data_IF_089206690229
#
_entry.id   IF_089206690229
#
_cell.length_a   1.000
_cell.length_b   1.000
_cell.length_c   1.000
_cell.angle_alpha   90.00
_cell.angle_beta   90.00
_cell.angle_gamma   90.00
#
_symmetry.space_group_name_H-M   'P 1'
#
loop_
_entity.id
_entity.type
_entity.pdbx_description
1 polymer ?
#
# COMPACT_ATOMS: atom_id res chain seq x y z
N UNK A 1 -7.54 6.53 -46.96
CA UNK A 1 -7.77 6.99 -45.25
C UNK A 1 -6.20 7.75 -45.30
N UNK A 2 -7.17 8.59 -44.43
CA UNK A 2 -5.76 9.32 -43.88
C UNK A 2 -5.07 9.09 -42.54
N UNK A 3 -3.84 8.71 -42.71
CA UNK A 3 -3.35 7.84 -41.69
C UNK A 3 -3.09 8.60 -40.53
N UNK A 4 -3.43 8.05 -39.02
CA UNK A 4 -2.96 9.05 -37.93
C UNK A 4 -1.69 9.28 -37.84
N UNK A 5 -1.81 10.20 -37.00
CA UNK A 5 -0.48 10.90 -36.48
C UNK A 5 0.06 10.22 -35.12
N UNK A 6 1.59 9.59 -34.22
CA UNK A 6 1.56 9.26 -33.60
C UNK A 6 1.41 10.41 -32.16
N UNK A 7 1.35 11.61 -32.34
CA UNK A 7 0.73 12.53 -31.39
C UNK A 7 -0.96 12.18 -31.11
N UNK A 8 -1.46 11.72 -31.91
CA UNK A 8 -2.74 11.66 -31.89
C UNK A 8 -2.96 10.15 -31.11
N UNK A 9 -2.26 9.08 -31.51
CA UNK A 9 -2.15 7.90 -30.69
C UNK A 9 -1.68 8.12 -29.04
N UNK A 10 -0.69 8.57 -29.02
CA UNK A 10 -0.40 8.97 -27.68
C UNK A 10 -1.21 9.77 -26.51
N UNK A 11 -2.24 10.67 -27.45
CA UNK A 11 -3.08 11.59 -26.15
C UNK A 11 -4.28 10.34 -25.82
N UNK A 12 -4.81 9.59 -27.41
CA UNK A 12 -5.51 8.95 -27.01
C UNK A 12 -5.25 7.67 -25.93
N UNK A 13 -4.21 7.22 -25.74
CA UNK A 13 -3.39 6.36 -24.81
C UNK A 13 -3.14 6.59 -24.02
N UNK A 14 -2.87 8.14 -23.62
CA UNK A 14 -3.17 9.19 -22.18
C UNK A 14 -4.24 9.38 -21.88
N UNK A 15 -5.41 9.37 -22.57
CA UNK A 15 -7.07 9.25 -22.10
C UNK A 15 -7.27 8.24 -21.82
N UNK A 16 -6.69 6.77 -22.40
CA UNK A 16 -7.06 5.67 -21.97
C UNK A 16 -6.68 5.00 -20.29
N UNK A 17 -5.31 5.72 -20.36
CA UNK A 17 -4.65 5.27 -19.28
C UNK A 17 -5.49 5.86 -17.81
N UNK A 18 -5.96 7.40 -18.35
CA UNK A 18 -6.26 8.16 -16.93
C UNK A 18 -7.46 7.67 -16.48
N UNK A 19 -8.45 6.76 -17.44
CA UNK A 19 -9.89 6.31 -17.04
C UNK A 19 -9.27 5.17 -16.47
N UNK A 20 -8.15 3.64 -17.07
CA UNK A 20 -7.94 2.71 -16.01
C UNK A 20 -7.02 3.03 -14.67
N UNK A 21 -6.60 4.05 -14.08
CA UNK A 21 -5.63 4.52 -13.11
C UNK A 21 -6.06 5.95 -12.56
N UNK A 22 -7.24 5.60 -11.94
CA UNK A 22 -7.38 6.77 -10.71
C UNK A 22 -6.24 6.79 -9.64
N UNK A 23 -6.42 8.03 -9.46
CA UNK A 23 -5.25 8.57 -8.00
C UNK A 23 -3.52 8.52 -8.80
N UNK A 24 -3.71 8.07 -10.21
CA UNK A 24 -2.39 8.62 -10.91
C UNK A 24 -2.88 9.94 -11.68
N UNK A 25 -1.54 10.73 -11.52
CA UNK A 25 -1.69 11.54 -12.99
C UNK A 25 -1.34 11.13 -14.01
N UNK A 26 -1.68 11.30 -14.95
CA UNK A 26 -1.46 11.13 -16.70
C UNK A 26 -1.27 11.80 -17.67
N UNK A 27 -0.04 12.48 -17.36
CA UNK A 27 0.34 13.51 -18.93
C UNK A 27 0.55 12.96 -19.97
N UNK A 28 0.27 13.50 -21.20
CA UNK A 28 0.61 13.13 -22.40
C UNK A 28 1.46 14.58 -23.02
N UNK A 29 2.02 13.93 -24.06
CA UNK A 29 3.03 15.04 -25.37
C UNK A 29 3.31 16.37 -25.30
N UNK A 30 2.32 17.48 -24.97
CA UNK A 30 2.08 18.51 -24.77
C UNK A 30 2.54 18.90 -23.27
N UNK A 31 2.79 18.49 -22.62
CA UNK A 31 3.25 18.81 -21.18
C UNK A 31 4.85 18.70 -20.91
N UNK A 32 5.66 20.27 -20.52
CA UNK A 32 6.65 19.99 -20.48
C UNK A 32 7.09 18.88 -19.07
N UNK A 33 7.99 18.13 -18.92
CA UNK A 33 7.97 16.77 -17.56
C UNK A 33 9.42 16.78 -16.84
N UNK A 34 10.13 17.19 -17.60
CA UNK A 34 11.95 17.26 -17.69
C UNK A 34 12.49 18.39 -16.96
N UNK A 35 12.51 19.16 -16.00
CA UNK A 35 13.06 20.62 -16.10
C UNK A 35 14.52 20.47 -16.12
N UNK A 36 15.36 20.15 -15.97
CA UNK A 36 16.76 19.59 -15.95
C UNK A 36 17.26 19.66 -17.50
N UNK A 37 16.22 19.24 -18.50
CA UNK A 37 16.72 18.52 -20.14
C UNK A 37 15.32 19.63 -21.08
N UNK A 38 15.35 20.92 -21.22
CA UNK A 38 14.40 21.37 -22.18
C UNK A 38 14.66 20.24 -23.32
N UNK A 39 13.17 20.31 -24.47
CA UNK A 39 12.58 20.09 -25.38
C UNK A 39 12.72 18.54 -25.24
N UNK A 40 13.12 17.81 -24.09
CA UNK A 40 12.58 16.40 -23.62
C UNK A 40 11.40 16.54 -23.66
N UNK A 41 10.37 15.55 -24.23
CA UNK A 41 9.01 15.48 -24.18
C UNK A 41 8.75 13.87 -24.23
N UNK A 42 8.29 13.31 -22.96
CA UNK A 42 7.67 11.90 -23.52
C UNK A 42 6.37 11.94 -23.86
N UNK A 43 5.86 10.80 -24.46
CA UNK A 43 4.57 10.47 -24.91
C UNK A 43 3.45 10.23 -24.00
N UNK A 44 3.57 9.60 -23.07
CA UNK A 44 3.08 9.27 -22.09
C UNK A 44 3.42 9.17 -20.44
N UNK A 45 3.73 10.33 -19.27
CA UNK A 45 4.46 10.33 -17.97
C UNK A 45 3.21 9.84 -17.18
N UNK A 46 3.00 8.79 -16.36
CA UNK A 46 2.63 8.20 -15.34
C UNK A 46 2.80 8.51 -13.96
N UNK A 47 2.34 9.49 -13.27
CA UNK A 47 2.82 9.66 -11.85
C UNK A 47 1.88 9.26 -10.51
N UNK A 48 2.23 9.00 -9.55
CA UNK A 48 1.23 8.65 -8.07
C UNK A 48 1.92 9.24 -6.82
N UNK A 49 1.74 9.42 -5.80
CA UNK A 49 1.61 9.98 -4.63
C UNK A 49 2.62 8.34 -4.06
N UNK A 50 3.80 9.12 -3.67
CA UNK A 50 4.67 7.59 -3.14
C UNK A 50 5.62 6.58 -4.22
N UNK A 51 5.06 6.93 -5.57
CA UNK A 51 5.33 6.13 -6.31
C UNK A 51 6.83 6.52 -7.48
N UNK A 52 7.48 5.72 -7.52
CA UNK A 52 8.18 6.16 -8.72
C UNK A 52 7.44 6.63 -10.35
N UNK A 53 7.56 7.89 -10.72
CA UNK A 53 7.13 8.09 -12.68
C UNK A 53 7.40 6.67 -13.63
N UNK A 54 6.45 6.24 -13.71
CA UNK A 54 6.59 5.76 -15.14
C UNK A 54 6.50 6.35 -16.41
N UNK A 55 7.71 5.87 -17.45
CA UNK A 55 7.10 6.87 -18.56
C UNK A 55 6.97 5.58 -19.77
N UNK A 56 6.22 5.84 -20.48
CA UNK A 56 5.72 5.07 -21.88
C UNK A 56 6.58 6.47 -23.20
N UNK A 57 7.05 5.58 -23.14
CA UNK A 57 7.08 5.89 -25.11
C UNK A 57 6.51 5.13 -26.22
N UNK A 58 5.93 5.52 -27.47
CA UNK A 58 5.39 4.68 -28.27
C UNK A 58 5.78 4.96 -29.19
N UNK A 59 5.71 4.46 -30.26
CA UNK A 59 6.04 4.15 -31.52
C UNK A 59 5.51 3.58 -32.33
N UNK A 60 4.70 3.82 -34.04
CA UNK A 60 3.64 2.96 -34.83
C UNK A 60 4.74 1.70 -35.32
N UNK A 61 4.29 0.34 -35.46
CA UNK A 61 5.09 -0.32 -36.22
C UNK A 61 5.87 0.41 -37.71
N UNK A 62 7.22 -0.35 -37.47
CA UNK A 62 8.27 -1.45 -37.04
C UNK A 62 8.80 -1.13 -35.71
N UNK A 63 8.50 0.20 -35.31
CA UNK A 63 9.01 1.57 -34.00
C UNK A 63 10.24 0.96 -33.63
N UNK A 64 11.17 1.38 -34.14
CA UNK A 64 12.46 1.58 -34.42
C UNK A 64 13.62 2.06 -33.40
N UNK A 65 12.96 2.90 -33.23
CA UNK A 65 13.46 4.17 -32.12
C UNK A 65 13.27 3.92 -30.58
N UNK A 66 11.77 3.52 -30.48
CA UNK A 66 11.43 3.71 -29.38
C UNK A 66 11.83 2.99 -27.91
N UNK A 67 13.09 1.94 -28.41
CA UNK A 67 13.36 1.17 -27.65
C UNK A 67 14.94 2.32 -26.64
N UNK A 68 15.64 2.65 -27.54
CA UNK A 68 16.69 4.09 -26.82
C UNK A 68 15.46 4.80 -26.81
N UNK A 69 14.41 5.36 -27.49
CA UNK A 69 13.91 6.73 -26.58
C UNK A 69 13.24 6.35 -25.18
N UNK A 70 13.11 5.12 -24.98
CA UNK A 70 12.70 4.85 -22.85
C UNK A 70 13.84 4.44 -22.32
N UNK A 71 14.85 3.72 -23.57
CA UNK A 71 16.05 3.55 -22.20
C UNK A 71 16.57 5.50 -21.94
N UNK A 72 16.56 6.26 -22.97
CA UNK A 72 16.80 7.74 -22.14
C UNK A 72 16.18 8.77 -21.14
N UNK A 73 15.25 7.61 -20.51
CA UNK A 73 14.14 8.81 -19.95
C UNK A 73 14.62 7.85 -18.46
N UNK A 74 14.97 6.39 -18.43
CA UNK A 74 15.77 6.54 -16.81
C UNK A 74 16.27 7.62 -16.44
N UNK A 75 16.56 7.25 -14.86
CA UNK A 75 17.06 7.88 -14.14
C UNK A 75 16.86 10.05 -13.97
N UNK A 76 15.59 10.22 -15.11
CA UNK A 76 15.08 11.65 -15.23
C UNK A 76 14.42 11.90 -14.27
N UNK A 77 15.02 13.22 -13.63
CA UNK A 77 13.87 14.11 -12.82
C UNK A 77 12.89 14.35 -13.24
N UNK A 78 11.30 13.99 -13.12
CA UNK A 78 10.18 14.70 -13.34
C UNK A 78 9.74 16.13 -12.73
N UNK A 79 8.91 17.02 -13.06
CA UNK A 79 9.03 17.99 -12.35
C UNK A 79 7.65 17.64 -11.31
N UNK A 80 7.54 18.53 -10.16
CA UNK A 80 6.60 17.87 -9.20
C UNK A 80 7.19 16.99 -8.71
N UNK A 81 7.34 15.55 -9.19
CA UNK A 81 8.12 14.51 -8.36
C UNK A 81 9.49 14.69 -7.61
N UNK A 82 9.59 13.81 -6.61
CA UNK A 82 10.77 13.42 -5.39
C UNK A 82 11.15 12.36 -6.20
N UNK A 83 10.53 11.65 -6.61
CA UNK A 83 11.52 10.14 -7.82
C UNK A 83 12.19 10.53 -8.69
N UNK A 84 13.32 9.83 -9.05
CA UNK A 84 13.10 9.75 -10.59
C UNK A 84 12.71 8.89 -11.41
N UNK A 85 12.56 8.37 -12.60
CA UNK A 85 11.93 7.24 -13.65
C UNK A 85 12.93 6.60 -13.52
N UNK A 86 12.61 5.45 -12.67
CA UNK A 86 12.86 3.94 -12.35
C UNK A 86 12.90 3.00 -13.23
N UNK A 87 11.45 3.04 -13.70
CA UNK A 87 11.33 2.62 -15.08
C UNK A 87 10.23 2.72 -16.38
N UNK A 88 10.72 2.44 -17.54
CA UNK A 88 10.12 2.88 -18.74
C UNK A 88 9.33 1.89 -19.59
N UNK A 89 8.51 1.88 -20.25
CA UNK A 89 7.86 0.66 -21.15
C UNK A 89 7.88 1.72 -22.48
N UNK A 90 8.35 0.73 -23.50
CA UNK A 90 7.86 0.87 -24.78
C UNK A 90 7.08 0.21 -25.20
N UNK A 91 5.99 1.14 -26.20
CA UNK A 91 5.08 0.53 -27.15
C UNK A 91 5.26 0.40 -28.19
N UNK A 92 4.66 -0.60 -28.86
CA UNK A 92 4.72 -0.35 -30.73
C UNK A 92 3.05 -0.14 -30.52
N UNK A 93 2.56 0.25 -31.77
CA UNK A 93 1.50 0.39 -32.03
C UNK A 93 1.17 -0.54 -33.24
N UNK A 94 -0.03 -1.57 -33.34
CA UNK A 94 -0.37 -2.13 -34.49
C UNK A 94 -0.81 -1.56 -35.58
N UNK A 95 -0.33 -1.48 -36.81
CA UNK A 95 -1.08 -0.78 -38.11
C UNK A 95 -2.45 -0.60 -38.04
N UNK A 96 -3.37 -1.26 -37.32
CA UNK A 96 -4.72 -1.07 -37.05
C UNK A 96 -5.06 -0.03 -36.11
N UNK A 97 -4.11 0.58 -35.70
CA UNK A 97 -4.29 1.81 -35.12
C UNK A 97 -3.82 2.60 -35.74
N UNK A 98 -3.17 2.70 -36.64
CA UNK A 98 -2.57 3.83 -37.47
C UNK A 98 -3.54 4.24 -38.63
N UNK A 99 -4.35 3.08 -38.73
CA UNK A 99 -5.15 3.44 -40.19
C UNK A 99 -6.79 3.67 -39.21
N UNK A 100 -6.56 3.81 -37.99
CA UNK A 100 -8.20 3.67 -37.27
C UNK A 100 -9.04 4.91 -38.05
N UNK A 101 -10.30 5.34 -38.04
CA UNK A 101 -11.05 6.42 -37.68
C UNK A 101 -11.09 6.90 -36.36
N UNK A 102 -11.24 6.18 -35.83
CA UNK A 102 -11.51 6.26 -34.11
C UNK A 102 -10.12 5.44 -33.11
N UNK A 103 -9.83 6.43 -33.50
CA UNK A 103 -8.20 5.84 -32.93
C UNK A 103 -8.11 5.70 -31.12
N UNK A 104 -8.95 6.17 -30.51
CA UNK A 104 -9.35 5.77 -28.91
C UNK A 104 -10.04 4.36 -29.03
N UNK A 105 -11.15 3.83 -29.72
CA UNK A 105 -11.43 3.00 -30.05
C UNK A 105 -10.67 1.56 -30.44
N UNK A 106 -9.61 2.00 -31.38
CA UNK A 106 -8.99 0.94 -31.66
C UNK A 106 -7.96 0.58 -30.65
N UNK A 107 -7.24 1.60 -29.96
CA UNK A 107 -6.65 1.23 -29.30
C UNK A 107 -7.07 0.75 -28.05
N UNK A 108 -8.28 0.51 -27.71
CA UNK A 108 -9.31 -0.14 -26.65
C UNK A 108 -9.21 -1.81 -26.81
N UNK A 109 -9.43 -1.79 -28.27
CA UNK A 109 -9.76 -3.08 -28.68
C UNK A 109 -8.41 -3.97 -29.32
N UNK A 110 -7.07 -3.31 -29.57
CA UNK A 110 -6.18 -3.58 -30.17
C UNK A 110 -5.12 -4.83 -29.08
N UNK A 111 -4.48 -5.67 -29.62
CA UNK A 111 -3.22 -5.85 -29.04
C UNK A 111 -2.01 -4.89 -29.13
N UNK A 112 -1.43 -4.39 -28.04
CA UNK A 112 -0.11 -3.92 -28.67
C UNK A 112 0.83 -4.66 -27.74
N UNK A 113 1.59 -4.46 -28.49
CA UNK A 113 3.34 -4.50 -28.06
C UNK A 113 4.35 -3.93 -27.35
N UNK A 114 4.50 -4.43 -26.18
CA UNK A 114 5.30 -3.88 -24.89
C UNK A 114 6.37 -4.15 -24.59
N UNK A 115 7.94 -3.83 -24.23
CA UNK A 115 8.24 -4.28 -23.18
C UNK A 115 9.12 -3.09 -21.77
N UNK A 116 9.45 -3.09 -21.08
CA UNK A 116 9.72 -2.55 -19.95
C UNK A 116 11.30 -2.04 -20.03
N UNK A 117 11.80 -1.26 -19.24
CA UNK A 117 13.22 -1.46 -19.14
C UNK A 117 13.28 -0.71 -17.47
N UNK A 118 14.16 -1.14 -16.84
CA UNK A 118 14.59 -1.06 -15.63
C UNK A 118 16.16 0.14 -15.26
N UNK A 119 16.21 0.60 -14.44
CA UNK A 119 17.16 1.58 -14.10
C UNK A 119 18.36 1.07 -14.18
N UNK A 120 18.59 -0.30 -13.85
CA UNK A 120 19.52 -1.40 -13.25
C UNK A 120 20.06 -1.81 -15.00
N UNK A 121 18.77 -1.45 -15.99
CA UNK A 121 19.73 -1.39 -17.37
C UNK A 121 18.92 -3.23 -17.91
N UNK A 122 17.92 -3.29 -17.01
CA UNK A 122 16.96 -4.64 -17.06
C UNK A 122 16.29 -4.39 -18.22
N UNK A 123 16.09 -5.42 -19.63
CA UNK A 123 14.96 -5.03 -20.08
C UNK A 123 14.50 -6.27 -20.22
N UNK A 124 13.01 -6.43 -19.86
CA UNK A 124 12.23 -7.51 -19.86
C UNK A 124 11.08 -7.60 -20.68
N UNK A 125 10.46 -8.28 -21.85
CA UNK A 125 11.38 -9.71 -21.64
C UNK A 125 13.64 -9.54 -21.96
N UNK A 126 13.91 -10.05 -22.00
CA UNK A 126 15.33 -10.15 -22.13
C UNK A 126 15.03 -10.23 -24.14
N UNK A 127 14.27 -10.90 -24.65
CA UNK A 127 13.92 -10.71 -26.05
C UNK A 127 12.70 -10.84 -26.65
N UNK A 128 12.43 -10.03 -27.96
CA UNK A 128 10.71 -10.09 -28.29
C UNK A 128 10.11 -8.84 -27.20
N UNK A 129 8.98 -9.01 -27.62
CA UNK A 129 7.62 -8.14 -26.95
C UNK A 129 6.95 -8.90 -26.17
N UNK A 130 6.28 -8.43 -24.85
CA UNK A 130 5.23 -8.79 -24.41
C UNK A 130 3.33 -8.33 -25.19
N UNK A 131 2.51 -9.02 -25.53
CA UNK A 131 1.45 -8.33 -25.82
C UNK A 131 0.81 -8.69 -24.99
N UNK A 132 -0.16 -7.73 -25.18
CA UNK A 132 -1.27 -7.26 -24.09
C UNK A 132 -2.61 -6.03 -24.48
N UNK A 133 -3.53 -5.83 -23.91
CA UNK A 133 -4.73 -5.08 -24.07
C UNK A 133 -3.74 -3.69 -23.43
N UNK A 134 -4.41 -2.43 -23.56
CA UNK A 134 -4.33 -1.06 -22.60
C UNK A 134 -4.65 -1.06 -21.66
N UNK A 135 -5.13 -2.24 -21.30
CA UNK A 135 -5.53 -2.74 -19.33
C UNK A 135 -4.12 -3.25 -18.93
N UNK A 136 -3.81 -4.62 -20.09
CA UNK A 136 -2.43 -5.33 -19.11
C UNK A 136 -1.49 -4.01 -18.94
N UNK A 137 -1.17 -2.95 -20.20
CA UNK A 137 -0.25 -2.14 -20.19
C UNK A 137 -0.41 -1.15 -18.24
N UNK A 138 -1.86 -0.46 -18.31
CA UNK A 138 -2.13 0.33 -17.03
C UNK A 138 -1.61 -0.80 -15.61
N UNK A 139 -2.06 -1.89 -15.66
CA UNK A 139 -2.00 -3.01 -14.63
C UNK A 139 0.00 -3.20 -14.43
N UNK A 140 0.58 -3.12 -15.45
CA UNK A 140 2.09 -3.14 -15.62
C UNK A 140 2.78 -1.72 -15.10
N UNK A 141 2.21 -0.43 -15.70
CA UNK A 141 2.93 0.54 -15.19
C UNK A 141 2.44 0.85 -13.81
N UNK A 142 1.44 0.33 -13.21
CA UNK A 142 1.06 0.47 -11.78
C UNK A 142 1.82 -1.02 -10.72
N UNK A 143 2.66 -1.73 -11.35
CA UNK A 143 3.28 -2.82 -10.25
C UNK A 143 4.88 -2.10 -10.94
N UNK A 144 5.45 -1.52 -11.87
CA UNK A 144 6.60 -1.17 -11.99
C UNK A 144 6.85 0.23 -11.31
N UNK A 145 5.55 1.37 -11.05
CA UNK A 145 5.95 2.32 -10.43
C UNK A 145 6.49 2.35 -8.85
N UNK A 146 6.19 0.73 -8.61
CA UNK A 146 6.65 0.39 -6.96
C UNK A 146 8.25 1.15 -6.71
N UNK A 147 8.34 1.71 -6.02
CA UNK A 147 9.87 1.91 -5.47
C UNK A 147 10.73 1.04 -4.99
N UNK A 148 11.11 0.37 -5.31
CA UNK A 148 11.95 -1.56 -4.90
C UNK A 148 13.32 -0.78 -3.89
N UNK A 149 13.70 0.11 -4.42
CA UNK A 149 15.44 0.44 -4.06
C UNK A 149 14.88 1.19 -2.50
N UNK A 150 13.39 1.68 -2.42
CA UNK A 150 13.41 2.34 -1.30
C UNK A 150 12.56 1.65 -0.10
N UNK A 151 11.59 0.91 -0.83
CA UNK A 151 10.79 0.05 0.01
C UNK A 151 12.07 -0.90 0.83
N UNK A 152 13.22 -1.26 -0.02
CA UNK A 152 14.26 -1.87 0.94
C UNK A 152 15.22 -1.14 1.77
N UNK A 153 15.53 0.08 1.45
CA UNK A 153 15.90 1.10 2.40
C UNK A 153 15.20 1.71 3.63
N UNK A 154 13.74 1.82 3.25
CA UNK A 154 12.02 2.08 4.68
C UNK A 154 12.90 0.17 5.42
N UNK A 155 12.57 -0.77 5.05
CA UNK A 155 12.56 -1.78 5.48
C UNK A 155 14.05 -2.08 6.61
N UNK A 156 14.95 -2.05 6.08
CA UNK A 156 16.27 -2.17 6.55
C UNK A 156 17.04 -1.05 7.72
N UNK A 157 16.14 0.35 7.22
CA UNK A 157 15.96 1.11 8.50
C UNK A 157 14.96 0.96 9.76
N UNK A 158 13.91 0.38 9.25
CA UNK A 158 12.77 -0.40 10.31
C UNK A 158 13.51 -1.57 11.41
N UNK A 159 14.21 -2.51 10.69
CA UNK A 159 15.02 -3.42 10.93
C UNK A 159 15.70 -3.15 12.09
N UNK A 160 16.73 -1.61 11.75
CA UNK A 160 17.65 -1.61 12.72
C UNK A 160 16.79 -0.70 13.59
N UNK A 161 16.35 -0.29 13.66
CA UNK A 161 15.35 0.50 15.08
C UNK A 161 14.83 -0.17 15.32
N UNK A 162 14.03 -1.55 15.24
CA UNK A 162 13.85 -2.42 15.98
C UNK A 162 15.02 -3.23 16.61
N UNK A 163 15.78 -3.44 16.07
CA UNK A 163 17.16 -4.06 16.48
C UNK A 163 17.38 -3.41 18.04
N UNK A 164 17.50 -1.61 17.62
CA UNK A 164 18.30 -0.59 18.71
C UNK A 164 17.20 -0.95 19.73
N UNK A 165 16.20 -0.61 19.91
CA UNK A 165 15.23 -0.31 20.50
C UNK A 165 14.92 -1.63 21.21
N UNK A 166 15.42 -2.77 20.52
CA UNK A 166 15.39 -4.33 21.63
C UNK A 166 16.47 -4.52 22.59
N UNK A 167 18.02 -4.06 22.10
CA UNK A 167 19.10 -4.47 22.70
C UNK A 167 18.57 -2.96 24.11
N UNK A 168 18.50 -1.81 24.05
CA UNK A 168 17.76 -0.95 24.87
C UNK A 168 16.82 -1.51 25.67
N UNK A 169 16.30 -2.57 25.45
CA UNK A 169 15.03 -3.12 26.55
C UNK A 169 15.69 -4.10 26.96
N UNK A 170 16.54 -4.55 26.81
CA UNK A 170 17.23 -5.92 26.81
C UNK A 170 18.13 -5.60 28.11
N UNK A 171 19.09 -4.49 27.88
CA UNK A 171 20.10 -3.57 28.67
C UNK A 171 19.02 -3.41 30.36
N UNK A 172 18.29 -2.60 29.62
CA UNK A 172 17.02 -2.42 31.26
C UNK A 172 16.49 -3.63 31.66
N UNK A 173 16.34 -4.52 31.11
CA UNK A 173 15.57 -5.73 31.80
C UNK A 173 16.73 -6.40 32.39
N UNK A 174 17.88 -6.22 32.37
CA UNK A 174 18.99 -6.74 33.24
C UNK A 174 18.98 -5.91 34.83
N UNK A 175 18.61 -5.01 33.90
CA UNK A 175 18.62 -4.28 35.85
C UNK A 175 17.75 -3.96 36.14
N UNK A 176 16.39 -4.70 35.43
CA UNK A 176 14.72 -5.02 36.74
C UNK A 176 14.32 -6.27 35.93
N UNK A 177 14.01 -6.94 36.97
CA UNK A 177 14.47 -8.24 37.34
C UNK A 177 12.88 -8.96 36.73
N UNK A 178 11.65 -8.69 36.23
CA UNK A 178 10.68 -8.85 36.23
C UNK A 178 9.78 -8.80 34.72
N UNK A 179 10.77 -7.55 33.76
CA UNK A 179 9.90 -7.25 32.40
C UNK A 179 9.90 -8.16 31.17
N UNK A 180 11.10 -9.04 31.46
CA UNK A 180 11.08 -10.01 30.06
C UNK A 180 9.94 -11.23 29.96
N UNK A 181 9.96 -11.76 31.47
CA UNK A 181 8.83 -12.78 31.53
C UNK A 181 7.76 -12.92 31.40
N UNK A 182 7.28 -11.14 31.49
CA UNK A 182 5.81 -10.84 31.22
C UNK A 182 5.52 -10.65 29.68
N UNK A 183 6.64 -9.71 29.08
CA UNK A 183 6.56 -10.10 27.29
C UNK A 183 6.81 -11.55 26.70
N UNK A 184 7.76 -12.05 27.62
CA UNK A 184 7.32 -13.51 26.89
C UNK A 184 6.45 -14.16 27.27
N UNK A 185 5.47 -14.04 28.18
CA UNK A 185 4.23 -14.70 28.53
C UNK A 185 2.65 -14.18 27.65
N UNK A 186 2.94 -12.84 27.42
CA UNK A 186 2.50 -12.04 26.62
C UNK A 186 2.09 -12.74 25.52
N UNK A 187 3.42 -12.92 24.22
CA UNK A 187 3.40 -13.18 23.27
C UNK A 187 3.39 -14.94 23.25
N UNK A 188 3.51 -15.70 24.03
CA UNK A 188 3.24 -17.27 24.33
C UNK A 188 4.68 -17.63 24.00
N UNK A 189 5.84 -17.07 24.13
CA UNK A 189 7.45 -17.99 23.59
C UNK A 189 8.38 -17.62 25.15
N UNK A 190 9.38 -18.63 24.48
CA UNK A 190 10.29 -18.37 25.51
C UNK A 190 11.00 -17.08 25.71
N UNK A 191 11.45 -16.22 27.04
CA UNK A 191 12.25 -15.54 27.36
C UNK A 191 13.81 -15.62 26.67
N UNK A 192 13.55 -15.00 25.39
CA UNK A 192 15.10 -15.11 24.27
C UNK A 192 15.14 -13.52 23.67
N UNK A 193 16.56 -13.40 23.37
CA UNK A 193 16.70 -12.16 22.31
C UNK A 193 15.58 -11.96 21.34
N UNK A 194 15.20 -12.60 21.06
CA UNK A 194 14.13 -12.74 19.86
C UNK A 194 12.70 -12.70 19.80
N UNK A 195 12.20 -12.88 21.49
CA UNK A 195 10.68 -12.40 22.02
C UNK A 195 10.86 -10.80 22.26
N UNK A 196 12.22 -10.21 22.39
CA UNK A 196 12.19 -8.55 23.05
C UNK A 196 12.05 -7.86 21.22
N UNK A 197 12.68 -8.87 20.62
CA UNK A 197 12.78 -8.17 18.66
C UNK A 197 11.39 -7.93 18.12
N UNK A 198 10.72 -9.37 18.93
CA UNK A 198 9.33 -9.50 18.32
C UNK A 198 8.50 -8.66 18.82
N UNK A 199 8.23 -8.14 19.96
CA UNK A 199 7.65 -6.97 20.73
C UNK A 199 7.90 -5.63 20.28
N UNK A 200 9.01 -5.39 19.95
CA UNK A 200 9.21 -3.96 19.68
C UNK A 200 9.05 -4.03 18.19
N UNK A 201 8.89 -4.98 16.92
CA UNK A 201 8.56 -5.20 15.60
C UNK A 201 6.64 -4.69 16.16
N UNK A 202 6.09 -5.46 16.69
CA UNK A 202 4.74 -5.15 17.12
C UNK A 202 4.46 -3.94 17.60
N UNK A 203 5.15 -2.83 18.37
CA UNK A 203 5.01 -1.89 18.96
C UNK A 203 5.44 -0.98 17.72
N UNK A 204 6.40 -1.11 16.84
CA UNK A 204 6.52 -0.85 15.39
C UNK A 204 5.95 -0.25 14.54
N UNK A 205 5.03 -1.55 14.29
CA UNK A 205 3.91 -2.05 13.51
C UNK A 205 2.92 -1.32 13.93
N UNK A 206 2.19 -0.96 15.62
CA UNK A 206 1.43 0.10 15.70
C UNK A 206 1.77 1.21 15.67
N UNK A 207 2.92 1.91 16.28
CA UNK A 207 3.18 3.36 15.86
C UNK A 207 3.08 3.72 14.37
N UNK A 208 3.76 2.33 13.41
CA UNK A 208 3.67 3.29 12.01
C UNK A 208 2.17 3.33 11.27
N UNK A 209 1.54 2.56 11.86
CA UNK A 209 -0.19 2.44 11.67
C UNK A 209 -0.81 3.65 12.33
N UNK A 210 -0.41 4.34 13.29
CA UNK A 210 -1.01 5.01 14.25
C UNK A 210 -0.80 6.68 13.53
N UNK A 211 0.59 7.03 12.85
CA UNK A 211 0.60 8.03 12.03
C UNK A 211 -0.34 8.01 11.36
N UNK A 212 -0.44 7.07 10.34
CA UNK A 212 -1.74 7.00 9.12
C UNK A 212 -2.88 7.22 9.55
N UNK A 213 -3.18 6.49 10.66
CA UNK A 213 -4.99 6.67 10.98
C UNK A 213 -4.85 7.68 11.27
N UNK A 214 -4.05 8.48 12.40
CA UNK A 214 -4.36 10.05 12.42
C UNK A 214 -4.23 11.09 11.29
N UNK A 215 -3.59 10.33 10.34
CA UNK A 215 -3.84 11.12 8.91
C UNK A 215 -5.21 11.50 8.14
N UNK A 216 -6.10 10.27 8.53
CA UNK A 216 -7.57 10.13 7.93
C UNK A 216 -8.72 10.19 9.00
N UNK A 217 -8.06 9.97 10.58
CA UNK A 217 -9.50 10.04 11.64
C UNK A 217 -9.33 11.10 12.45
N UNK A 218 -9.50 12.28 12.64
CA UNK A 218 -9.19 13.72 13.17
C UNK A 218 -9.23 13.64 14.68
N UNK A 219 -9.95 12.61 15.44
CA UNK A 219 -10.20 11.77 16.85
C UNK A 219 -8.97 11.38 16.72
N UNK A 220 -7.79 10.67 16.11
CA UNK A 220 -6.55 10.33 16.61
C UNK A 220 -5.61 11.26 16.46
N UNK A 221 -4.91 11.64 17.81
CA UNK A 221 -4.08 12.58 17.34
C UNK A 221 -2.57 11.90 17.01
N UNK A 222 -2.16 12.61 16.14
CA UNK A 222 -0.74 12.35 15.73
C UNK A 222 0.44 11.92 16.97
N UNK A 223 0.99 10.53 16.14
CA UNK A 223 2.33 10.85 16.75
C UNK A 223 3.06 11.02 17.77
N UNK A 224 3.35 12.32 17.10
CA UNK A 224 5.04 13.75 17.19
C UNK A 224 3.86 14.12 18.56
N UNK A 225 2.29 13.91 18.76
CA UNK A 225 1.58 14.69 19.49
C UNK A 225 1.82 14.24 21.22
N UNK A 226 1.64 12.98 21.10
CA UNK A 226 1.22 11.27 22.14
C UNK A 226 3.06 10.78 22.53
N UNK A 227 3.95 11.29 21.47
CA UNK A 227 5.48 10.56 21.87
C UNK A 227 6.65 11.24 21.73
N UNK A 228 6.05 12.38 21.07
CA UNK A 228 7.43 13.63 20.94
C UNK A 228 8.29 13.84 21.95
N UNK A 229 8.89 14.41 21.90
CA UNK A 229 10.32 15.07 23.05
C UNK A 229 9.89 15.73 24.02
N UNK A 230 8.60 16.81 23.58
CA UNK A 230 7.99 17.49 24.37
C UNK A 230 7.14 16.60 25.57
N UNK A 231 6.64 15.70 25.07
CA UNK A 231 5.16 15.20 26.15
C UNK A 231 6.12 14.50 27.27
N UNK A 232 5.34 15.25 28.26
CA UNK A 232 5.47 14.68 29.93
C UNK A 232 5.10 13.51 30.33
N UNK A 233 4.28 12.66 29.48
CA UNK A 233 4.10 11.20 29.56
C UNK A 233 3.70 10.53 28.52
N UNK A 234 4.53 10.24 27.40
CA UNK A 234 4.58 9.74 26.03
C UNK A 234 4.30 8.53 26.42
N UNK A 235 3.89 7.33 27.49
CA UNK A 235 3.46 6.00 27.64
C UNK A 235 1.67 6.06 27.62
N UNK A 236 1.45 6.99 28.86
CA UNK A 236 0.35 7.29 29.08
C UNK A 236 -0.76 8.25 27.84
N UNK A 237 -0.05 8.72 27.23
CA UNK A 237 -0.69 9.36 26.15
C UNK A 237 -0.73 8.71 24.76
N UNK A 238 -0.03 7.62 24.50
CA UNK A 238 0.42 6.83 23.94
C UNK A 238 -0.77 5.55 23.79
N UNK A 239 -0.91 5.03 25.22
CA UNK A 239 -1.76 4.28 25.69
C UNK A 239 -3.24 4.81 24.97
N UNK A 240 -3.31 5.84 25.50
CA UNK A 240 -4.75 6.65 25.35
C UNK A 240 -5.29 6.79 24.12
N UNK A 241 -4.03 6.82 23.06
CA UNK A 241 -4.57 7.33 21.66
C UNK A 241 -4.38 5.80 20.87
N UNK A 242 -4.35 4.78 21.57
CA UNK A 242 -4.43 3.44 20.84
C UNK A 242 -5.58 2.80 21.39
N UNK A 243 -6.12 3.07 23.00
CA UNK A 243 -8.06 2.72 23.19
C UNK A 243 -8.77 3.72 21.73
N UNK A 244 -8.26 4.80 21.91
CA UNK A 244 -9.42 5.63 20.49
C UNK A 244 -8.83 4.75 19.41
N UNK A 245 -8.21 4.22 19.11
CA UNK A 245 -8.30 3.62 17.67
C UNK A 245 -8.81 1.79 17.92
N UNK A 246 -9.00 1.40 19.09
CA UNK A 246 -9.18 0.34 18.94
C UNK A 246 -10.65 0.43 19.17
N UNK A 247 -11.33 1.42 19.22
CA UNK A 247 -12.74 2.31 19.41
C UNK A 247 -12.87 2.09 17.37
N UNK A 248 -12.30 1.97 16.50
CA UNK A 248 -12.28 2.19 15.47
C UNK A 248 -11.72 1.12 14.38
N UNK A 249 -12.02 -0.32 14.87
CA UNK A 249 -11.66 -1.77 14.34
C UNK A 249 -10.48 -1.84 14.17
N UNK A 250 -9.14 -1.56 14.83
CA UNK A 250 -7.46 -1.68 14.43
C UNK A 250 -7.24 -2.99 15.48
N UNK A 251 -8.28 -3.83 16.39
CA UNK A 251 -7.79 -4.66 17.44
C UNK A 251 -6.75 -5.19 16.98
N UNK A 252 -6.32 -6.16 15.80
CA UNK A 252 -5.12 -7.11 15.57
C UNK A 252 -4.11 -6.60 15.60
N UNK A 253 -4.14 -4.88 15.34
CA UNK A 253 -2.59 -4.18 15.27
C UNK A 253 -2.59 -3.79 17.10
N UNK A 254 -3.35 -3.27 17.21
CA UNK A 254 -3.47 -2.61 18.16
C UNK A 254 -3.17 -3.05 19.60
N UNK A 255 -4.41 -3.96 20.08
CA UNK A 255 -4.72 -4.60 21.07
C UNK A 255 -3.85 -5.52 21.75
N UNK A 256 -2.61 -6.12 21.06
CA UNK A 256 -1.17 -6.93 21.84
C UNK A 256 0.03 -5.44 21.74
N UNK A 257 -0.49 -4.87 20.93
CA UNK A 257 0.92 -3.36 21.35
C UNK A 257 0.39 -2.71 22.44
N UNK A 258 -0.57 -2.58 23.30
CA UNK A 258 -1.01 -2.31 23.87
C UNK A 258 -0.73 -2.49 25.12
N UNK A 259 -0.87 -3.99 24.93
CA UNK A 259 -0.91 -5.03 26.26
C UNK A 259 0.73 -4.94 26.61
N UNK A 260 1.88 -5.04 25.38
CA UNK A 260 3.06 -4.66 25.28
C UNK A 260 3.64 -3.62 25.96
N UNK A 261 3.48 -2.78 25.78
CA UNK A 261 3.41 -1.48 25.93
C UNK A 261 2.82 -1.12 27.53
N UNK A 262 2.13 -1.65 28.17
CA UNK A 262 1.11 -1.10 29.38
C UNK A 262 1.99 -2.00 30.43
N UNK A 263 2.71 -3.13 29.96
CA UNK A 263 3.73 -4.31 31.16
C UNK A 263 5.31 -3.75 30.86
N UNK A 264 5.67 -2.35 29.98
CA UNK A 264 6.94 -1.77 30.48
C UNK A 264 7.18 -0.91 31.45
N UNK A 265 8.26 -0.62 32.07
CA UNK A 265 8.21 0.60 33.25
C UNK A 265 8.41 1.61 32.03
N UNK A 266 7.54 2.80 32.98
CA UNK A 266 7.75 4.29 31.96
C UNK A 266 8.87 4.35 31.18
N UNK A 267 10.03 5.11 32.10
CA UNK A 267 11.39 5.30 31.19
C UNK A 267 11.62 3.85 30.25
N UNK A 268 11.50 2.97 30.72
CA UNK A 268 11.67 1.61 29.31
C UNK A 268 10.91 2.15 28.40
N UNK A 269 9.53 2.30 28.67
CA UNK A 269 8.58 2.24 27.40
C UNK A 269 8.88 3.85 26.81
N UNK A 270 9.04 4.84 27.16
CA UNK A 270 9.87 5.96 26.80
C UNK A 270 10.33 5.91 26.40
N UNK A 271 11.77 5.34 26.52
CA UNK A 271 13.01 4.84 25.63
C UNK A 271 12.77 4.50 24.48
N UNK A 272 12.33 3.36 24.63
CA UNK A 272 11.95 2.82 23.43
C UNK A 272 11.14 2.89 22.55
N UNK A 273 10.05 3.59 22.82
CA UNK A 273 8.65 4.46 22.20
C UNK A 273 9.22 5.53 21.60
N UNK A 274 10.54 6.23 21.64
CA UNK A 274 11.42 7.49 21.10
C UNK A 274 12.25 7.24 20.39
N UNK A 275 12.95 5.87 20.70
CA UNK A 275 13.80 5.36 19.14
C UNK A 275 12.90 4.90 18.15
N UNK A 276 11.73 4.43 18.54
CA UNK A 276 11.08 3.78 17.15
C UNK A 276 10.31 5.07 16.88
N UNK A 277 10.10 5.87 17.87
CA UNK A 277 8.85 7.05 17.09
C UNK A 277 10.23 7.61 15.53
N UNK A 278 11.73 7.82 16.41
CA UNK A 278 12.77 8.79 14.89
C UNK A 278 12.92 7.42 13.92
N UNK A 279 12.67 6.20 14.13
CA UNK A 279 12.88 5.38 13.44
C UNK A 279 11.66 5.30 12.23
N UNK A 280 10.69 5.94 12.38
CA UNK A 280 9.54 5.82 11.86
C UNK A 280 9.56 7.07 11.06
N UNK A 281 9.98 8.05 11.81
CA UNK A 281 10.06 9.30 10.78
C UNK A 281 11.14 8.97 9.87
N UNK A 282 12.10 8.32 10.24
CA UNK A 282 13.29 8.47 8.85
C UNK A 282 12.77 7.32 7.74
N UNK A 283 11.72 6.66 8.42
CA UNK A 283 10.74 5.73 7.03
C UNK A 283 9.76 6.73 6.14
N UNK A 284 9.10 7.80 7.06
CA UNK A 284 8.49 8.72 6.48
C UNK A 284 9.18 9.17 5.30
N UNK A 285 10.53 10.01 5.95
CA UNK A 285 11.30 10.67 4.48
C UNK A 285 11.55 9.80 3.40
N UNK A 286 11.72 8.19 3.63
CA UNK A 286 11.81 7.61 2.19
C UNK A 286 10.37 8.32 1.15
N UNK A 287 9.74 8.70 1.94
CA UNK A 287 8.24 8.86 0.68
C UNK A 287 7.32 7.52 0.38
N UNK A 288 7.76 6.33 0.61
CA UNK A 288 7.44 4.92 0.41
C UNK A 288 6.38 5.06 1.33
N UNK A 289 5.78 5.93 2.31
CA UNK A 289 4.82 6.08 3.14
C UNK A 289 3.61 6.28 2.56
N UNK A 290 3.55 7.27 1.88
CA UNK A 290 2.20 7.89 1.31
C UNK A 290 1.17 6.98 0.61
N UNK A 291 2.30 5.67 0.06
CA UNK A 291 1.14 5.01 -0.89
C UNK A 291 1.13 3.33 0.25
N UNK A 292 0.01 3.57 0.48
CA UNK A 292 -1.48 2.06 1.79
C UNK A 292 -0.83 0.96 1.50
N UNK A 293 -0.48 0.14 0.13
CA UNK A 293 0.40 -0.67 0.09
C UNK A 293 1.54 -1.04 0.08
N UNK A 294 2.43 0.45 0.35
CA UNK A 294 4.10 0.29 0.35
C UNK A 294 4.41 0.02 1.66
N UNK A 295 3.66 0.29 2.62
CA UNK A 295 3.79 0.63 3.99
C UNK A 295 3.46 -1.32 4.06
N UNK A 296 2.81 -1.63 3.91
CA UNK A 296 2.21 -3.53 3.99
C UNK A 296 3.60 -4.35 3.39
N UNK A 297 3.77 -3.74 2.44
CA UNK A 297 5.32 -3.89 2.16
C UNK A 297 6.55 -4.12 2.79
N UNK A 298 6.77 -3.19 3.29
CA UNK A 298 7.95 -2.74 4.75
C UNK A 298 7.74 -3.88 5.47
N UNK A 299 6.55 -4.07 6.08
CA UNK A 299 6.54 -5.45 7.21
C UNK A 299 6.47 -6.50 6.67
N UNK A 300 5.72 -6.96 5.41
CA UNK A 300 5.97 -7.82 4.76
C UNK A 300 7.37 -8.51 4.44
N UNK A 301 8.22 -7.69 3.64
CA UNK A 301 9.32 -7.63 3.97
C UNK A 301 10.46 -7.96 5.02
N UNK A 302 10.00 -7.13 6.25
CA UNK A 302 10.77 -7.16 7.51
C UNK A 302 10.16 -8.86 7.99
N UNK A 303 9.49 -9.39 7.75
CA UNK A 303 8.72 -10.66 8.64
C UNK A 303 9.25 -11.58 7.71
N UNK A 304 9.32 -11.48 6.48
CA UNK A 304 9.53 -12.07 5.26
C UNK A 304 11.42 -12.54 5.07
N UNK A 305 12.10 -12.08 6.13
CA UNK A 305 13.84 -11.92 5.49
C UNK A 305 13.45 -13.24 7.14
N UNK A 306 14.31 -14.58 6.70
CA UNK A 306 15.18 -15.53 7.34
C UNK A 306 15.33 -15.44 8.68
N UNK A 307 16.33 -14.39 8.79
CA UNK A 307 17.16 -14.15 9.95
C UNK A 307 16.35 -13.36 11.12
N UNK A 308 14.83 -12.80 10.52
CA UNK A 308 13.71 -12.47 11.74
C UNK A 308 12.96 -13.46 12.17
N UNK A 309 12.08 -14.55 11.07
CA UNK A 309 11.39 -15.11 11.45
C UNK A 309 11.82 -16.80 11.32
N UNK A 310 12.49 -17.16 11.03
CA UNK A 310 12.85 -19.12 10.88
C UNK A 310 11.58 -19.76 10.02
N UNK A 311 10.63 -18.79 9.35
CA UNK A 311 9.64 -19.81 8.76
C UNK A 311 9.30 -19.65 7.06
N UNK A 312 8.90 -20.40 6.47
CA UNK A 312 9.19 -20.73 5.03
C UNK A 312 8.00 -19.83 4.49
N UNK A 313 8.32 -18.67 3.79
CA UNK A 313 7.33 -17.47 3.48
C UNK A 313 6.79 -17.73 2.08
N UNK A 314 5.58 -17.25 1.48
CA UNK A 314 5.20 -17.38 -0.04
C UNK A 314 6.12 -16.34 -0.13
N UNK A 315 6.53 -16.28 -1.55
CA UNK A 315 7.12 -15.20 -2.17
C UNK A 315 6.10 -14.11 -2.65
N UNK A 316 6.15 -12.81 -2.16
CA UNK A 316 5.55 -11.58 -2.89
C UNK A 316 4.89 -12.24 -4.72
N UNK A 317 5.88 -12.12 -5.58
CA UNK A 317 5.71 -12.70 -6.95
C UNK A 317 4.44 -13.91 -6.65
N UNK A 318 4.67 -14.80 -5.85
CA UNK A 318 4.35 -16.02 -5.99
C UNK A 318 2.78 -15.92 -5.39
N UNK A 319 2.38 -15.24 -4.61
CA UNK A 319 1.51 -14.68 -4.07
C UNK A 319 0.82 -13.93 -5.01
N UNK A 320 1.29 -12.83 -5.51
CA UNK A 320 0.66 -11.87 -6.87
C UNK A 320 0.33 -12.67 -8.06
N UNK A 321 1.05 -13.93 -8.07
CA UNK A 321 0.41 -14.84 -9.54
C UNK A 321 -0.78 -15.42 -9.40
N UNK A 322 -0.25 -16.11 -7.70
CA UNK A 322 -1.58 -16.82 -7.42
C UNK A 322 -3.04 -16.11 -6.95
N UNK A 323 -2.90 -15.06 -6.88
CA UNK A 323 -4.31 -13.91 -6.21
C UNK A 323 -4.96 -13.81 -7.84
N UNK A 324 -3.98 -13.22 -8.51
CA UNK A 324 -4.51 -13.21 -10.27
C UNK A 324 -5.15 -14.20 -10.56
N UNK A 325 -4.47 -15.68 -10.48
CA UNK A 325 -4.82 -16.73 -10.98
C UNK A 325 -6.21 -17.40 -10.52
N UNK A 326 -5.91 -17.01 -9.20
CA UNK A 326 -7.78 -17.19 -7.93
C UNK A 326 -8.91 -15.98 -8.71
N UNK A 327 -8.28 -14.47 -8.61
CA UNK A 327 -9.37 -13.68 -8.70
C UNK A 327 -9.83 -14.03 -9.66
N UNK A 328 -9.03 -14.23 -10.90
CA UNK A 328 -9.56 -14.19 -12.28
C UNK A 328 -10.51 -15.18 -12.60
N UNK A 329 -10.55 -16.42 -11.79
CA UNK A 329 -11.60 -17.36 -12.26
C UNK A 329 -12.80 -17.54 -11.35
N UNK A 330 -13.20 -16.10 -10.22
CA UNK A 330 -14.56 -15.60 -9.50
C UNK A 330 -15.33 -15.21 -10.17
N UNK A 331 -16.66 -16.14 -10.60
CA UNK A 331 -17.67 -15.80 -11.28
C UNK A 331 -18.59 -15.38 -10.20
N UNK A 332 -19.34 -14.49 -11.15
CA UNK A 332 -20.68 -13.57 -10.16
C UNK A 332 -20.49 -13.11 -9.05
N UNK A 333 -19.36 -11.95 -9.45
CA UNK A 333 -19.07 -11.08 -8.70
C UNK A 333 -19.00 -9.61 -9.59
N UNK A 334 -20.16 -8.87 -9.24
CA UNK A 334 -20.14 -7.68 -9.88
C UNK A 334 -19.21 -6.54 -9.61
N UNK A 335 -18.22 -6.57 -10.16
CA UNK A 335 -17.12 -5.89 -9.77
C UNK A 335 -17.16 -3.97 -9.79
N UNK A 336 -18.48 -3.54 -10.45
CA UNK A 336 -18.90 -2.55 -10.11
C UNK A 336 -19.62 -2.05 -9.00
N UNK A 337 -20.00 -3.06 -7.91
CA UNK A 337 -21.04 -3.00 -7.03
C UNK A 337 -20.27 -2.93 -5.61
N UNK A 338 -20.11 -2.18 -5.37
CA UNK A 338 -19.26 -2.36 -3.98
C UNK A 338 -19.68 -2.90 -2.62
N UNK A 339 -21.43 -2.87 -3.05
CA UNK A 339 -21.77 -3.70 -2.02
C UNK A 339 -21.32 -5.47 -2.49
N UNK A 340 -21.42 -5.96 -3.00
CA UNK A 340 -21.02 -7.56 -4.35
C UNK A 340 -19.74 -7.59 -2.92
N UNK A 341 -18.77 -6.31 -3.47
CA UNK A 341 -17.50 -6.92 -3.29
C UNK A 341 -17.17 -7.23 -1.41
N UNK A 342 -18.14 -5.99 -0.82
CA UNK A 342 -18.16 -6.12 0.50
C UNK A 342 -18.84 -7.39 1.21
N UNK A 343 -19.59 -8.12 0.43
CA UNK A 343 -20.03 -9.51 0.75
C UNK A 343 -19.19 -10.48 0.51
N UNK A 344 -18.01 -10.20 -0.51
CA UNK A 344 -17.12 -11.33 -0.43
C UNK A 344 -16.29 -11.97 0.73
N UNK A 345 -15.95 -13.22 0.58
CA UNK A 345 -15.75 -13.95 2.20
C UNK A 345 -14.39 -14.73 0.86
N UNK A 346 -13.53 -14.63 1.54
CA UNK A 346 -11.95 -15.19 1.11
C UNK A 346 -11.10 -15.09 2.22
N UNK A 347 -10.66 -16.65 2.60
CA UNK A 347 -10.19 -16.89 3.60
C UNK A 347 -8.69 -17.77 3.75
N UNK A 348 -7.70 -17.57 4.24
CA UNK A 348 -6.09 -18.19 4.01
C UNK A 348 -6.10 -18.61 5.43
N UNK A 349 -6.20 -20.68 5.41
CA UNK A 349 -6.36 -20.37 6.63
C UNK A 349 -4.97 -21.43 7.35
N UNK A 350 -3.78 -20.71 6.59
CA UNK A 350 -2.54 -21.08 6.60
C UNK A 350 -1.71 -19.75 6.32
N UNK A 351 -2.01 -18.50 6.76
CA UNK A 351 -2.14 -17.31 5.97
C UNK A 351 -0.43 -16.54 6.51
N UNK A 352 0.17 -17.32 7.33
CA UNK A 352 1.64 -16.94 7.81
C UNK A 352 1.50 -15.51 8.02
N UNK A 353 2.30 -14.85 7.16
CA UNK A 353 2.59 -13.55 6.96
C UNK A 353 1.28 -12.68 6.41
N UNK A 354 0.44 -13.34 6.10
CA UNK A 354 -0.65 -12.97 5.53
C UNK A 354 -0.05 -12.03 3.82
N UNK A 355 0.57 -12.49 3.35
CA UNK A 355 1.35 -11.97 1.81
C UNK A 355 0.31 -12.76 0.83
N UNK A 356 -0.21 -13.49 0.77
CA UNK A 356 -1.26 -14.05 -0.10
C UNK A 356 -2.48 -13.24 0.10
N UNK A 357 -3.17 -12.94 1.61
CA UNK A 357 -4.24 -12.22 1.48
C UNK A 357 -4.85 -10.96 0.84
N UNK A 358 -2.88 -10.45 1.09
CA UNK A 358 -2.66 -9.05 0.68
C UNK A 358 -2.25 -9.24 -0.39
N UNK A 359 -2.13 -9.96 -1.30
CA UNK A 359 -2.25 -10.00 -3.03
C UNK A 359 -3.26 -10.69 -2.95
N UNK A 360 -4.26 -11.24 -2.49
CA UNK A 360 -5.77 -11.11 -3.30
C UNK A 360 -6.06 -9.81 -2.98
N UNK A 361 -6.24 -9.20 -1.58
CA UNK A 361 -6.83 -7.47 -1.68
C UNK A 361 -6.98 -6.91 -2.68
N UNK A 362 -5.53 -6.79 -3.19
CA UNK A 362 -4.72 -5.84 -4.36
C UNK A 362 -5.35 -6.36 -5.29
N UNK A 363 -5.70 -7.48 -5.83
CA UNK A 363 -6.38 -8.30 -7.06
C UNK A 363 -7.65 -7.69 -7.06
N UNK A 364 -8.42 -8.01 -5.82
CA UNK A 364 -9.91 -7.32 -6.03
C UNK A 364 -10.10 -5.65 -5.62
N UNK A 365 -9.39 -5.19 -5.34
CA UNK A 365 -9.10 -3.88 -5.08
C UNK A 365 -9.08 -3.52 -7.23
N UNK A 366 -8.15 -4.04 -7.55
CA UNK A 366 -7.92 -3.31 -8.76
C UNK A 366 -8.75 -3.99 -9.95
N UNK A 367 -9.99 -5.62 -9.39
CA UNK A 367 -10.88 -5.23 -10.44
C UNK A 367 -12.21 -4.74 -10.12
N UNK A 368 -12.14 -4.04 -8.99
CA UNK A 368 -13.08 -3.19 -8.43
C UNK A 368 -13.19 -1.90 -9.41
N UNK A 369 -11.62 -0.99 -9.17
CA UNK A 369 -11.26 0.29 -9.82
C UNK A 369 -11.69 0.24 -11.41
N UNK A 370 -11.33 -0.94 -11.63
CA UNK A 370 -11.36 -1.08 -13.42
C UNK A 370 -12.79 -1.11 -13.89
N UNK A 371 -13.40 -1.96 -13.41
CA UNK A 371 -15.27 -2.17 -13.73
C UNK A 371 -15.57 -0.85 -13.48
N UNK A 372 -15.33 -0.37 -12.36
CA UNK A 372 -15.92 1.61 -12.20
C UNK A 372 -15.58 2.43 -13.01
N UNK A 373 -14.48 2.41 -13.44
CA UNK A 373 -13.63 3.37 -14.61
C UNK A 373 -14.22 2.98 -16.05
N UNK A 374 -14.95 1.94 -16.01
CA UNK A 374 -15.42 1.40 -17.47
C UNK A 374 -16.76 1.91 -17.86
N UNK A 375 -17.29 1.73 -16.43
CA UNK A 375 -18.75 2.27 -16.27
C UNK A 375 -18.89 3.96 -16.11
N UNK A 376 -17.74 4.62 -15.61
CA UNK A 376 -17.45 5.87 -15.79
C UNK A 376 -17.34 6.51 -17.18
N UNK A 377 -18.37 6.83 -18.50
CA UNK A 377 -18.20 7.80 -19.43
C UNK A 377 -17.49 9.56 -18.48
N UNK A 378 -16.54 10.16 -19.17
CA UNK A 378 -15.34 11.35 -19.05
C UNK A 378 -16.90 12.68 -18.30
N UNK A 379 -16.31 12.09 -16.50
CA UNK A 379 -17.06 13.44 -15.62
C UNK A 379 -15.98 13.58 -14.30
N UNK A 380 -15.51 14.43 -13.92
CA UNK A 380 -15.01 15.47 -12.80
C UNK A 380 -15.23 13.86 -11.73
N UNK A 381 -13.90 13.98 -11.46
CA UNK A 381 -13.12 13.87 -10.24
C UNK A 381 -13.41 15.08 -9.16
N UNK A 382 -13.44 14.43 -7.41
CA UNK A 382 -13.52 15.01 -6.61
C UNK A 382 -12.46 14.97 -5.71
N UNK A 383 -12.41 16.52 -5.36
CA UNK A 383 -11.02 16.97 -5.45
C UNK A 383 -10.56 15.99 -3.70
N UNK A 384 -10.69 14.86 -3.66
CA UNK A 384 -10.05 14.39 -2.81
C UNK A 384 -9.09 12.77 -2.70
N UNK A 385 -9.23 12.45 -4.28
CA UNK A 385 -8.57 11.76 -4.84
C UNK A 385 -8.74 9.92 -3.95
N UNK A 386 -9.51 9.73 -4.08
CA UNK A 386 -9.55 8.39 -3.56
C UNK A 386 -11.41 7.39 -3.19
N UNK A 387 -12.31 6.35 -3.89
CA UNK A 387 -13.21 6.08 -3.47
C UNK A 387 -13.52 5.82 -2.10
N UNK A 388 -14.72 6.68 -1.39
CA UNK A 388 -15.27 6.43 -0.04
C UNK A 388 -15.35 5.30 0.21
N UNK A 389 -15.56 4.40 -0.40
CA UNK A 389 -15.87 2.86 0.01
C UNK A 389 -14.52 2.22 0.61
N UNK A 390 -13.31 2.58 -0.12
CA UNK A 390 -12.06 2.17 0.71
C UNK A 390 -11.81 2.85 1.80
N UNK A 391 -12.37 4.24 2.03
CA UNK A 391 -12.18 4.77 3.46
C UNK A 391 -13.17 3.98 4.52
N UNK A 392 -14.20 3.27 4.30
CA UNK A 392 -14.63 2.57 5.41
C UNK A 392 -14.75 0.72 5.55
N UNK A 393 -14.55 0.21 4.38
CA UNK A 393 -14.23 -1.32 4.38
C UNK A 393 -13.08 -1.63 4.06
N UNK A 394 -11.84 -1.21 3.85
CA UNK A 394 -10.25 -1.52 3.90
C UNK A 394 -9.48 -2.45 4.88
N UNK A 395 -9.92 -1.72 6.22
CA UNK A 395 -9.46 -2.18 7.25
C UNK A 395 -10.01 -2.42 8.46
N UNK A 396 -11.63 -2.89 8.06
CA UNK A 396 -13.19 -3.39 8.93
C UNK A 396 -13.10 -4.75 8.86
N UNK A 397 -12.49 -5.50 7.67
CA UNK A 397 -13.25 -6.67 7.49
C UNK A 397 -12.48 -7.95 6.57
N UNK A 398 -11.24 -7.46 6.51
CA UNK A 398 -10.31 -8.76 6.43
C UNK A 398 -9.49 -9.39 7.92
N UNK A 399 -9.60 -8.54 8.40
CA UNK A 399 -10.19 -8.70 10.21
C UNK A 399 -10.70 -9.81 11.10
N UNK A 400 -12.03 -10.18 10.29
CA UNK A 400 -12.38 -11.41 11.52
C UNK A 400 -12.04 -12.63 12.29
N UNK A 401 -10.22 -12.65 12.06
CA UNK A 401 -9.66 -13.77 12.20
C UNK A 401 -9.59 -13.80 13.80
N UNK A 402 -9.88 -12.55 14.83
CA UNK A 402 -10.24 -12.42 16.01
C UNK A 402 -10.89 -11.48 16.83
N UNK A 403 -12.81 -12.08 16.52
CA UNK A 403 -13.63 -12.18 17.36
C UNK A 403 -13.27 -11.49 18.93
N UNK A 404 -13.44 -10.40 19.47
CA UNK A 404 -13.27 -10.26 20.75
C UNK A 404 -13.82 -11.17 21.75
N UNK A 405 -14.99 -11.71 21.32
CA UNK A 405 -15.46 -12.98 22.29
C UNK A 405 -14.51 -14.02 21.58
N UNK A 406 -13.88 -14.57 20.89
CA UNK A 406 -12.43 -15.59 20.71
C UNK A 406 -11.42 -14.92 21.22
N UNK A 407 -11.01 -13.90 21.31
CA UNK A 407 -9.65 -13.38 22.38
C UNK A 407 -10.03 -13.07 23.48
N UNK A 408 -10.96 -12.65 23.75
CA UNK A 408 -11.39 -13.09 25.22
C UNK A 408 -11.86 -14.51 25.95
N UNK A 409 -12.22 -15.32 25.02
CA UNK A 409 -12.15 -16.67 25.38
C UNK A 409 -10.85 -17.81 25.68
N UNK A 410 -9.86 -16.83 24.70
CA UNK A 410 -8.50 -17.55 24.60
C UNK A 410 -7.79 -16.87 26.27
N UNK A 411 -8.19 -16.08 26.78
CA UNK A 411 -7.56 -15.38 27.97
C UNK A 411 -9.04 -15.86 29.00
N UNK A 412 -9.66 -16.03 28.86
CA UNK A 412 -10.78 -16.24 30.19
C UNK A 412 -11.30 -15.35 30.80
N UNK A 413 -11.50 -14.48 30.26
CA UNK A 413 -12.14 -13.44 30.81
C UNK A 413 -13.72 -13.09 30.42
N UNK A 414 -14.51 -13.33 31.45
CA UNK A 414 -15.86 -13.94 31.65
C UNK A 414 -17.07 -12.89 30.84
N UNK A 415 -16.31 -11.88 30.70
CA UNK A 415 -17.21 -11.08 30.27
C UNK A 415 -16.77 -9.86 28.99
N UNK A 416 -17.59 -9.88 27.77
CA UNK A 416 -17.53 -8.71 26.55
C UNK A 416 -18.58 -8.28 26.79
N UNK A 417 -19.17 -6.90 26.51
CA UNK A 417 -20.33 -6.65 26.55
C UNK A 417 -20.55 -6.47 24.93
N UNK A 418 -22.07 -7.28 25.03
CA UNK A 418 -22.41 -7.00 23.53
C UNK A 418 -22.77 -5.65 22.99
N UNK A 419 -22.01 -6.18 21.21
CA UNK A 419 -21.80 -5.41 20.58
C UNK A 419 -23.36 -4.46 20.03
N UNK A 420 -24.22 -5.13 20.50
CA UNK A 420 -25.93 -4.63 20.39
C UNK A 420 -25.99 -2.98 20.95
N UNK A 421 -25.35 -3.13 21.91
CA UNK A 421 -25.80 -1.17 23.10
C UNK A 421 -24.79 -0.05 22.39
N UNK A 422 -24.13 -0.55 21.81
CA UNK A 422 -23.83 1.10 20.65
C UNK A 422 -24.11 1.20 19.75
N UNK A 423 -25.13 0.25 18.75
CA UNK A 423 -25.59 1.07 18.01
C UNK A 423 -27.02 1.51 17.98
N UNK A 424 -28.26 1.14 19.00
CA UNK A 424 -29.20 1.42 19.80
C UNK A 424 -29.26 3.11 20.28
N UNK A 425 -27.70 3.79 20.42
CA UNK A 425 -27.74 4.69 21.22
C UNK A 425 -27.55 5.78 19.95
N UNK A 426 -26.98 5.69 18.39
CA UNK A 426 -27.21 6.57 17.76
C UNK A 426 -28.63 6.81 17.03
N UNK A 427 -29.06 5.70 17.20
CA UNK A 427 -30.83 5.83 16.02
C UNK A 427 -31.49 6.36 17.26
N UNK A 428 -31.51 6.49 18.31
CA UNK A 428 -32.78 7.05 19.03
C UNK A 428 -32.79 8.39 19.65
N UNK A 429 -33.21 9.59 18.65
CA UNK A 429 -33.06 10.81 18.98
C UNK A 429 -33.55 11.64 17.62
N UNK A 430 -35.10 11.41 17.41
CA UNK A 430 -36.08 12.29 16.98
C UNK A 430 -37.64 11.56 17.38
N UNK A 431 -37.89 12.24 18.11
CA UNK A 431 -39.38 12.21 18.36
C UNK A 431 -39.69 13.50 19.63
N UNK A 432 -40.48 14.36 19.27
CA UNK A 432 -41.04 15.25 20.03
C UNK A 432 -40.88 17.02 19.56
N UNK A 433 -41.51 17.11 18.81
CA UNK A 433 -42.08 18.20 18.76
C UNK A 433 -42.65 19.27 17.16
N UNK A 434 -43.81 18.47 16.92
CA UNK A 434 -44.66 20.23 16.72
C UNK A 434 -46.23 19.24 16.61
N UNK A 435 -47.21 19.84 17.38
CA UNK A 435 -48.70 19.58 17.44
C UNK A 435 -49.50 18.55 18.20
#
# INVERSE_FOLDING_TARGET
MTRQTEPNANNALGDLLRGMMPGCEVRSENTQTFPDYPGRHTDVLIAAPGRSPVVVEAEYEPAAEVERDASERLGLRVEGQTRTVEAAIAVRYPKVVEDAYDVRHALSEARLSYYVLHQDSIRFPESGWLEGSATDLADLARLISVPHKAVEQAADTLEQGIGQAANRLEEMAKLRTNVTPVIARLLGMSDVPQTRRMACAIIANAMVFHQRIAGMHQEVKPLRLVCGPNVANPQGETLTAWEDILKINYWPIFAIAKDILEQLPGDVATSAMRELLETAQEVEATGVDNAHDLTGRIFQRLIADRKYLATFFTLPASAALLARLAVAKMDGVDWADAEAIGRLRIGDFACGTGTLLSAVYEQVASHHERAVGDSAGPASCDDRGGPVWMRRHALGHSHHWLDPVWYASQRGIQSVPPLHHALRKAEGRQDGEDR
#
